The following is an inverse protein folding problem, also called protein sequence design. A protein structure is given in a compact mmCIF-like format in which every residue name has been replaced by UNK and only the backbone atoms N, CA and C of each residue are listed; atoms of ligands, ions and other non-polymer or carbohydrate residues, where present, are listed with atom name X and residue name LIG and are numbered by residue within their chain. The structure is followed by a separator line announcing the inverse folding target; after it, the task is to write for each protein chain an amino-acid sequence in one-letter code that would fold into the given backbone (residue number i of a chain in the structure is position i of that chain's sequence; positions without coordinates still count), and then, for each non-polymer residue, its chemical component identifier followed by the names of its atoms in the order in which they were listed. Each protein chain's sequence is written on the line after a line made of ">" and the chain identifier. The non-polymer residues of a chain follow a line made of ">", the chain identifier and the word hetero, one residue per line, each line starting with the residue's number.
data_IF_057994916545
#
_entry.id   IF_057994916545
#
_cell.length_a   1.000
_cell.length_b   1.000
_cell.length_c   1.000
_cell.angle_alpha   90.00
_cell.angle_beta   90.00
_cell.angle_gamma   90.00
#
_symmetry.space_group_name_H-M   'P 1'
#
loop_
_entity.id
_entity.type
_entity.pdbx_description
1 polymer ?
#
# COMPACT_ATOMS: atom_id res chain seq x y z
N UNK A 1 -4.02 31.86 -9.57
CA UNK A 1 -5.57 30.47 -9.51
C UNK A 1 -4.78 29.42 -8.82
N UNK A 2 -5.49 29.20 -7.73
CA UNK A 2 -5.51 27.74 -7.07
C UNK A 2 -5.89 26.18 -7.60
N UNK A 3 -4.82 25.85 -7.50
CA UNK A 3 -4.46 24.52 -7.81
C UNK A 3 -4.41 23.29 -7.18
N UNK A 4 -5.35 22.10 -7.76
CA UNK A 4 -5.04 21.07 -7.06
C UNK A 4 -5.17 19.73 -7.37
N UNK A 5 -3.85 18.68 -6.87
CA UNK A 5 -3.57 17.32 -7.67
C UNK A 5 -4.38 16.71 -6.81
N UNK A 6 -5.39 15.65 -7.16
CA UNK A 6 -6.04 14.68 -6.57
C UNK A 6 -4.84 13.59 -5.72
N UNK A 7 -5.34 12.93 -5.15
CA UNK A 7 -4.98 11.80 -4.70
C UNK A 7 -5.56 10.86 -5.56
N UNK A 8 -6.23 10.76 -6.60
CA UNK A 8 -6.39 9.88 -7.57
C UNK A 8 -5.51 9.97 -8.87
N UNK A 9 -5.49 11.64 -8.93
CA UNK A 9 -4.26 11.18 -9.50
C UNK A 9 -2.69 10.67 -9.45
N UNK A 10 -2.92 10.89 -8.11
CA UNK A 10 -1.12 10.43 -7.60
C UNK A 10 -1.28 8.89 -8.05
N UNK A 11 -2.23 7.95 -7.35
CA UNK A 11 -3.21 6.59 -7.78
C UNK A 11 -2.80 6.45 -9.23
N UNK A 12 -3.28 7.14 -9.62
CA UNK A 12 -3.65 6.91 -11.60
C UNK A 12 -1.89 6.57 -12.08
N UNK A 13 -1.14 7.84 -11.62
CA UNK A 13 0.43 7.67 -12.02
C UNK A 13 1.39 7.04 -11.33
N UNK A 14 0.94 6.12 -10.44
CA UNK A 14 1.71 5.18 -9.96
C UNK A 14 1.00 3.47 -10.22
N UNK A 15 -0.19 3.58 -10.92
CA UNK A 15 -0.35 2.25 -11.42
C UNK A 15 -0.03 2.44 -12.86
N UNK A 16 -0.28 3.28 -13.60
CA UNK A 16 0.49 3.87 -15.12
C UNK A 16 2.42 3.36 -15.33
N UNK A 17 2.61 3.65 -13.99
CA UNK A 17 4.06 3.29 -13.66
C UNK A 17 4.14 1.68 -13.76
N UNK A 18 3.46 1.13 -13.23
CA UNK A 18 3.34 -0.53 -12.59
C UNK A 18 3.17 -1.60 -14.26
N UNK A 19 2.11 -0.50 -15.24
CA UNK A 19 1.35 -1.45 -16.25
C UNK A 19 2.47 -0.86 -17.54
N UNK A 20 3.32 -0.36 -17.12
CA UNK A 20 4.11 0.10 -18.34
C UNK A 20 5.45 -1.14 -18.04
N UNK A 21 5.84 -1.95 -16.77
CA UNK A 21 6.61 -2.89 -17.24
C UNK A 21 6.00 -4.17 -17.71
N UNK A 22 4.59 -4.26 -17.80
CA UNK A 22 4.09 -5.70 -18.31
C UNK A 22 3.38 -5.39 -19.83
N UNK A 23 3.47 -4.22 -20.45
CA UNK A 23 2.99 -3.18 -21.31
C UNK A 23 3.29 -4.41 -22.85
N UNK A 24 4.29 -4.87 -22.82
CA UNK A 24 4.42 -5.83 -23.88
C UNK A 24 4.30 -7.39 -23.53
N UNK A 25 3.43 -7.76 -22.26
CA UNK A 25 3.32 -9.18 -22.30
C UNK A 25 1.68 -9.73 -22.40
N UNK A 26 1.28 -8.38 -22.96
CA UNK A 26 -0.43 -8.42 -23.31
C UNK A 26 -0.76 -8.14 -24.05
N UNK A 27 0.05 -7.73 -25.42
CA UNK A 27 -0.18 -7.67 -26.95
C UNK A 27 0.46 -8.97 -27.67
N UNK A 28 0.68 -9.95 -27.25
CA UNK A 28 0.72 -11.57 -27.73
C UNK A 28 -0.46 -12.22 -27.76
N UNK A 29 -1.17 -11.76 -28.55
CA UNK A 29 -2.35 -12.72 -29.32
C UNK A 29 -1.38 -13.31 -30.50
N UNK A 30 -2.12 -14.96 -30.91
CA UNK A 30 -1.90 -15.96 -31.44
C UNK A 30 -1.26 -15.70 -32.92
N UNK A 31 -1.59 -14.27 -33.41
CA UNK A 31 -0.97 -14.19 -34.55
C UNK A 31 0.08 -12.67 -35.06
N UNK A 32 0.63 -12.03 -34.22
CA UNK A 32 1.87 -10.89 -34.41
C UNK A 32 2.77 -11.86 -33.95
N UNK A 33 3.62 -12.26 -35.02
CA UNK A 33 4.94 -12.57 -35.12
C UNK A 33 5.81 -11.38 -35.19
N UNK A 34 6.66 -9.86 -35.02
CA UNK A 34 7.26 -9.43 -34.99
C UNK A 34 8.37 -8.64 -33.54
N UNK A 35 9.50 -8.99 -34.01
CA UNK A 35 10.55 -8.53 -33.37
C UNK A 35 10.09 -6.59 -32.15
N UNK A 36 8.81 -6.23 -32.64
CA UNK A 36 8.75 -5.28 -32.21
C UNK A 36 7.28 -5.59 -30.42
N UNK A 37 6.91 -6.26 -30.21
CA UNK A 37 6.62 -6.66 -28.79
C UNK A 37 7.54 -6.42 -28.11
N UNK A 38 8.67 -6.41 -28.01
CA UNK A 38 9.81 -5.51 -26.97
C UNK A 38 9.61 -3.81 -26.86
N UNK A 39 8.83 -2.89 -27.91
CA UNK A 39 9.18 -1.74 -27.78
C UNK A 39 8.16 -0.83 -26.72
N UNK A 40 6.90 -1.52 -26.33
CA UNK A 40 5.98 -0.81 -25.53
C UNK A 40 6.29 -0.70 -23.80
N UNK A 41 7.08 -2.18 -23.64
CA UNK A 41 7.52 -2.40 -22.01
C UNK A 41 8.28 -1.78 -21.80
N UNK A 42 8.35 -0.82 -20.72
CA UNK A 42 9.31 -0.01 -20.24
C UNK A 42 10.49 -0.78 -19.21
N UNK A 43 11.59 -1.21 -19.87
CA UNK A 43 12.61 -2.13 -19.10
C UNK A 43 13.50 -1.33 -17.66
N UNK A 44 12.79 -1.74 -16.63
CA UNK A 44 13.45 -1.13 -15.36
C UNK A 44 14.69 -2.32 -14.56
N UNK A 45 16.11 -1.89 -14.74
CA UNK A 45 17.09 -3.01 -14.46
C UNK A 45 17.46 -2.39 -12.74
N UNK A 46 17.70 -2.87 -11.96
CA UNK A 46 18.48 -2.76 -10.83
C UNK A 46 19.95 -3.53 -10.80
N UNK A 47 20.92 -2.14 -10.72
CA UNK A 47 21.88 -2.99 -10.79
C UNK A 47 22.95 -2.52 -9.44
N UNK A 48 24.08 -3.78 -9.04
CA UNK A 48 25.20 -3.22 -7.93
C UNK A 48 26.06 -2.66 -8.57
N UNK A 49 27.10 -2.10 -7.80
CA UNK A 49 28.39 -1.64 -8.26
C UNK A 49 29.36 -0.70 -7.62
N UNK A 50 30.11 -0.14 -7.95
CA UNK A 50 31.52 0.85 -7.14
C UNK A 50 31.77 -0.59 -6.01
N UNK A 51 32.72 -1.00 -6.64
CA UNK A 51 33.43 -2.13 -5.51
C UNK A 51 34.80 -1.49 -4.64
N UNK A 52 35.00 -0.41 -5.15
CA UNK A 52 36.32 0.56 -4.56
C UNK A 52 35.52 1.48 -3.39
N UNK A 53 35.99 1.59 -2.16
CA UNK A 53 36.23 2.34 -1.39
C UNK A 53 35.91 3.77 -1.66
N UNK A 54 34.98 4.39 -1.16
CA UNK A 54 34.26 6.17 -1.57
C UNK A 54 36.02 6.98 -0.61
N UNK A 55 36.12 7.85 -1.89
CA UNK A 55 37.50 8.86 -1.47
C UNK A 55 36.78 9.81 -0.10
N UNK A 56 37.51 9.41 1.00
CA UNK A 56 37.51 10.74 2.29
C UNK A 56 37.58 9.60 3.54
N UNK A 57 37.08 9.75 4.44
CA UNK A 57 36.96 8.96 6.21
C UNK A 57 35.52 8.49 6.13
N UNK A 58 35.16 7.57 4.87
CA UNK A 58 34.41 6.75 5.05
C UNK A 58 34.23 5.05 5.33
N UNK A 59 33.26 4.65 5.92
CA UNK A 59 33.28 2.99 6.37
C UNK A 59 31.89 2.52 6.09
N UNK A 60 32.00 1.19 6.38
CA UNK A 60 30.62 0.81 6.28
C UNK A 60 29.70 1.15 6.68
N UNK A 61 30.11 2.29 8.62
CA UNK A 61 29.33 2.64 8.97
C UNK A 61 28.75 3.97 8.89
N UNK A 62 29.63 4.56 8.12
CA UNK A 62 29.85 5.58 7.93
C UNK A 62 29.74 6.09 6.54
N UNK A 63 28.62 5.79 5.57
CA UNK A 63 28.73 6.02 4.16
C UNK A 63 28.63 7.34 3.79
N UNK A 64 28.73 7.63 2.41
CA UNK A 64 28.37 8.79 2.17
C UNK A 64 27.06 9.63 1.57
N UNK A 65 26.60 10.46 1.58
CA UNK A 65 25.23 11.17 1.75
C UNK A 65 24.98 11.55 0.30
N UNK A 66 24.45 11.22 -0.91
CA UNK A 66 23.90 10.93 -1.76
C UNK A 66 23.35 12.83 -1.94
N UNK A 67 22.46 12.98 -0.95
CA UNK A 67 21.94 14.36 -1.06
C UNK A 67 22.85 15.53 -1.12
N UNK A 68 24.34 15.15 -0.51
CA UNK A 68 25.40 16.63 -0.45
C UNK A 68 26.33 16.59 -1.30
N UNK A 69 25.83 17.69 -2.09
CA UNK A 69 26.81 17.91 -3.38
C UNK A 69 28.17 17.82 -3.14
N UNK A 70 28.85 17.80 -2.26
CA UNK A 70 30.25 17.35 -2.20
C UNK A 70 30.90 16.30 -1.93
N UNK A 71 29.87 15.34 -1.83
CA UNK A 71 29.88 14.02 -1.49
C UNK A 71 30.30 13.53 -2.35
N UNK A 72 30.99 11.78 -2.17
CA UNK A 72 31.55 11.32 -3.71
C UNK A 72 30.20 10.15 -4.21
N UNK A 73 28.83 10.33 -3.35
CA UNK A 73 28.03 9.72 -3.93
C UNK A 73 26.99 10.57 -4.62
N UNK A 74 27.31 12.13 -4.32
CA UNK A 74 25.97 12.82 -4.88
C UNK A 74 25.92 12.94 -6.05
N UNK A 75 23.67 12.94 -6.04
CA UNK A 75 23.48 12.88 -7.40
C UNK A 75 23.63 13.98 -8.06
N UNK A 76 25.03 14.61 -8.60
CA UNK A 76 25.45 14.88 -9.87
C UNK A 76 25.46 14.79 -11.17
N UNK A 77 25.23 15.06 -12.28
CA UNK A 77 25.14 14.86 -13.98
C UNK A 77 26.56 13.57 -13.58
N UNK A 78 27.25 13.98 -12.74
CA UNK A 78 29.15 13.52 -13.04
C UNK A 78 28.56 11.99 -12.82
N UNK A 79 27.96 11.79 -11.56
CA UNK A 79 27.82 10.38 -10.87
C UNK A 79 26.76 9.51 -11.41
N UNK A 80 25.59 10.52 -11.88
CA UNK A 80 24.41 9.26 -12.48
C UNK A 80 24.55 9.37 -13.85
N UNK A 81 25.40 10.12 -14.94
CA UNK A 81 25.43 9.82 -16.48
C UNK A 81 26.69 9.17 -16.66
N UNK A 82 27.62 9.24 -15.77
CA UNK A 82 28.72 8.69 -16.32
C UNK A 82 29.73 7.88 -15.27
N UNK A 83 29.67 7.75 -14.04
CA UNK A 83 30.36 6.85 -12.94
C UNK A 83 29.44 5.84 -12.82
N UNK A 84 28.33 6.25 -12.44
CA UNK A 84 27.33 4.86 -12.39
C UNK A 84 27.27 3.54 -13.17
N UNK A 85 27.55 4.17 -15.01
CA UNK A 85 27.57 2.90 -16.04
C UNK A 85 29.06 1.92 -16.04
N UNK A 86 30.14 3.06 -15.19
CA UNK A 86 31.38 2.55 -15.52
C UNK A 86 31.44 1.81 -14.46
N UNK A 87 31.05 1.67 -13.11
CA UNK A 87 31.07 0.96 -11.71
C UNK A 87 30.18 0.33 -11.50
N UNK A 88 29.16 0.05 -12.87
CA UNK A 88 28.54 -0.99 -12.64
C UNK A 88 28.60 -2.64 -12.81
N UNK A 89 28.99 -3.69 -12.04
CA UNK A 89 29.46 -4.59 -11.84
C UNK A 89 28.14 -5.69 -12.28
N UNK A 90 27.16 -5.86 -12.09
CA UNK A 90 26.05 -6.32 -12.26
C UNK A 90 24.36 -5.63 -12.66
N UNK A 91 24.09 -6.37 -13.40
CA UNK A 91 22.24 -5.82 -13.44
C UNK A 91 20.83 -7.04 -13.48
N UNK A 92 20.14 -6.91 -12.83
CA UNK A 92 18.93 -7.86 -12.93
C UNK A 92 17.41 -6.63 -13.31
N UNK A 93 17.21 -7.58 -14.07
CA UNK A 93 15.26 -6.88 -14.67
C UNK A 93 14.95 -7.06 -13.89
N UNK A 94 14.18 -5.70 -13.34
CA UNK A 94 12.81 -5.68 -12.74
C UNK A 94 11.89 -6.61 -13.44
N UNK A 95 11.06 -7.24 -12.97
CA UNK A 95 9.83 -8.12 -13.66
C UNK A 95 8.62 -7.47 -12.68
N UNK A 96 7.88 -7.51 -13.48
CA UNK A 96 6.67 -6.75 -12.94
C UNK A 96 5.43 -7.56 -12.34
N UNK A 97 6.19 -8.90 -12.13
CA UNK A 97 5.41 -9.94 -11.56
C UNK A 97 6.56 -9.56 -9.55
N UNK A 98 7.69 -8.84 -9.67
CA UNK A 98 8.28 -8.50 -8.79
C UNK A 98 8.21 -7.16 -8.06
N UNK A 99 7.24 -6.44 -8.59
CA UNK A 99 6.72 -5.06 -8.19
C UNK A 99 4.91 -5.01 -7.90
N UNK A 100 4.84 -4.38 -6.46
CA UNK A 100 3.46 -4.04 -5.96
C UNK A 100 3.00 -3.04 -5.53
N UNK A 101 2.13 -2.10 -5.85
CA UNK A 101 1.51 -1.47 -4.75
C UNK A 101 1.35 -1.86 -3.75
N UNK A 102 1.82 -0.88 -2.66
CA UNK A 102 1.81 -1.12 -0.99
C UNK A 102 1.71 -0.17 -0.13
N UNK A 103 0.91 -0.48 1.07
CA UNK A 103 0.42 0.78 2.30
C UNK A 103 0.95 -0.07 3.45
N UNK A 104 0.95 1.06 4.29
CA UNK A 104 1.53 0.86 5.56
C UNK A 104 0.92 -0.11 6.38
N UNK A 105 1.74 -0.78 6.99
CA UNK A 105 0.76 -2.00 7.68
C UNK A 105 0.78 -1.63 8.77
N UNK A 106 -0.86 -2.04 9.05
CA UNK A 106 -1.08 -1.87 10.71
C UNK A 106 -1.99 -3.33 11.03
N UNK A 107 -1.73 -3.95 12.31
CA UNK A 107 -2.26 -5.14 12.60
C UNK A 107 -3.25 -4.99 13.54
N UNK A 108 -4.34 -5.53 13.22
CA UNK A 108 -5.40 -5.64 14.21
C UNK A 108 -4.80 -6.14 15.56
N UNK A 109 -5.33 -5.40 17.06
CA UNK A 109 -4.40 -5.90 18.02
C UNK A 109 -5.96 -5.50 19.26
N UNK A 110 -6.13 -6.27 20.36
CA UNK A 110 -7.44 -6.16 21.19
C UNK A 110 -6.72 -5.41 22.12
N UNK A 111 -8.02 -4.49 22.72
CA UNK A 111 -7.99 -3.48 23.56
C UNK A 111 -7.59 -1.84 22.84
N UNK A 112 -7.73 -1.87 21.63
CA UNK A 112 -6.53 -0.64 20.68
C UNK A 112 -8.19 0.25 20.73
N UNK A 113 -7.99 1.42 20.25
CA UNK A 113 -8.87 2.39 19.88
C UNK A 113 -8.57 2.63 17.74
N UNK A 114 -9.37 2.57 17.05
CA UNK A 114 -9.28 2.52 15.98
C UNK A 114 -9.96 3.69 15.38
N UNK A 115 -9.86 4.61 14.70
CA UNK A 115 -10.29 5.62 13.88
C UNK A 115 -11.73 4.50 13.03
N UNK A 116 -12.61 5.64 13.02
CA UNK A 116 -13.56 4.91 11.60
C UNK A 116 -13.77 5.88 10.48
N UNK A 117 -13.94 5.42 9.61
CA UNK A 117 -14.09 6.23 8.13
C UNK A 117 -15.18 7.34 8.37
N UNK A 118 -14.81 8.61 8.25
CA UNK A 118 -15.08 10.11 8.46
C UNK A 118 -15.06 10.57 7.23
N UNK A 119 -15.98 11.25 6.41
CA UNK A 119 -15.58 12.15 5.42
C UNK A 119 -14.76 13.60 6.18
N UNK A 120 -15.27 14.30 6.89
CA UNK A 120 -15.31 15.24 7.67
C UNK A 120 -13.46 15.26 7.90
N UNK A 121 -12.95 14.14 8.09
CA UNK A 121 -11.62 13.91 8.65
C UNK A 121 -10.37 14.01 7.85
N UNK A 122 -8.84 14.29 8.11
CA UNK A 122 -8.18 14.53 6.61
C UNK A 122 -7.78 13.14 6.58
N UNK A 123 -7.54 12.70 5.10
CA UNK A 123 -6.81 11.33 4.77
C UNK A 123 -6.11 10.96 5.52
N UNK A 124 -4.69 12.32 6.04
CA UNK A 124 -3.23 11.39 6.40
C UNK A 124 -3.87 10.92 8.02
N UNK A 125 -4.60 11.80 8.60
CA UNK A 125 -5.40 11.59 10.10
C UNK A 125 -5.96 10.11 10.07
N UNK A 126 -6.82 9.78 9.02
CA UNK A 126 -7.40 8.39 8.91
C UNK A 126 -6.27 7.27 8.57
N UNK A 127 -5.29 7.44 8.74
CA UNK A 127 -4.07 6.36 7.61
C UNK A 127 -3.06 6.27 8.49
N UNK A 128 -2.78 7.16 9.54
CA UNK A 128 -1.76 7.47 10.77
C UNK A 128 -1.96 7.21 12.10
N UNK A 129 -1.08 6.65 12.45
CA UNK A 129 -1.21 6.40 14.18
C UNK A 129 -1.40 8.04 14.82
N UNK A 130 -2.29 8.32 15.50
CA UNK A 130 -2.51 9.12 16.14
C UNK A 130 -2.07 9.57 17.69
N UNK A 131 -1.01 9.86 18.69
CA UNK A 131 -0.91 9.21 20.14
C UNK A 131 -1.89 10.81 20.51
N UNK A 132 -1.75 10.56 22.16
CA UNK A 132 -1.98 11.16 22.85
C UNK A 132 -3.77 12.37 22.55
N UNK A 133 -4.53 10.97 22.20
CA UNK A 133 -5.97 11.92 21.62
C UNK A 133 -7.00 11.25 23.16
N UNK A 134 -7.99 11.90 23.25
CA UNK A 134 -9.01 11.78 23.84
C UNK A 134 -9.88 11.11 23.58
N UNK A 135 -10.37 9.84 24.36
CA UNK A 135 -10.73 8.78 24.19
C UNK A 135 -11.99 8.30 24.92
N UNK A 136 -12.61 7.60 24.33
CA UNK A 136 -13.38 6.59 25.39
C UNK A 136 -12.54 5.70 26.58
N UNK A 137 -12.67 5.67 27.99
CA UNK A 137 -12.62 4.60 28.68
C UNK A 137 -13.17 3.33 28.45
N UNK A 138 -12.16 2.42 29.00
CA UNK A 138 -12.85 0.87 28.53
C UNK A 138 -14.18 0.70 29.14
N UNK A 139 -14.72 1.37 30.29
CA UNK A 139 -16.40 1.33 30.62
C UNK A 139 -17.03 2.14 29.88
N UNK A 140 -16.77 2.90 29.03
CA UNK A 140 -17.40 3.73 27.81
C UNK A 140 -17.87 5.03 29.01
N UNK A 141 -17.63 5.42 29.98
CA UNK A 141 -17.92 6.20 30.93
C UNK A 141 -17.57 7.56 31.52
N UNK A 142 -16.19 7.05 30.71
CA UNK A 142 -15.67 8.72 31.06
C UNK A 142 -14.06 9.09 29.68
N UNK A 143 -13.36 9.78 29.86
CA UNK A 143 -12.23 9.43 28.87
C UNK A 143 -10.91 9.48 29.42
N UNK A 144 -10.57 8.72 28.48
CA UNK A 144 -8.53 8.79 29.17
C UNK A 144 -8.08 9.33 27.30
N UNK A 145 -6.60 9.38 27.89
CA UNK A 145 -5.67 9.63 26.53
C UNK A 145 -5.25 8.49 26.28
N UNK A 146 -4.93 8.03 24.83
CA UNK A 146 -4.63 6.96 24.42
C UNK A 146 -4.20 7.14 22.82
N UNK A 147 -3.26 5.85 22.31
CA UNK A 147 -3.17 6.53 21.00
C UNK A 147 -4.43 5.89 19.93
N UNK A 148 -5.19 6.73 19.16
CA UNK A 148 -5.41 6.34 18.03
C UNK A 148 -5.30 5.68 16.61
N UNK A 149 -5.28 4.22 16.28
CA UNK A 149 -4.92 3.66 15.38
C UNK A 149 -6.06 4.37 14.14
N UNK A 150 -4.98 3.79 12.95
CA UNK A 150 -5.89 4.12 11.43
C UNK A 150 -7.33 3.16 11.27
N UNK A 151 -7.59 4.00 10.28
CA UNK A 151 -9.15 3.31 9.61
C UNK A 151 -9.14 2.03 9.19
N UNK A 152 -7.60 0.83 9.03
CA UNK A 152 -7.78 -0.03 8.11
C UNK A 152 -6.92 -1.45 8.99
N UNK A 153 -6.93 -2.20 9.16
CA UNK A 153 -6.25 -3.14 9.81
C UNK A 153 -6.38 -4.74 8.93
N UNK A 154 -4.82 -5.36 9.01
CA UNK A 154 -5.06 -6.65 9.18
C UNK A 154 -5.45 -7.93 10.30
N UNK A 155 -6.02 -8.64 9.76
CA UNK A 155 -5.91 -9.66 11.12
C UNK A 155 -4.86 -10.71 10.61
N UNK A 156 -5.32 -11.56 11.69
CA UNK A 156 -4.39 -12.89 11.75
C UNK A 156 -3.88 -13.99 10.54
N UNK A 157 -5.76 -13.82 10.35
CA UNK A 157 -5.51 -14.77 8.93
C UNK A 157 -4.77 -13.46 7.46
N UNK A 158 -4.27 -12.55 7.62
CA UNK A 158 -3.90 -11.89 6.31
C UNK A 158 -5.22 -11.06 5.48
N UNK A 159 -6.07 -11.34 5.84
CA UNK A 159 -7.45 -10.41 5.58
C UNK A 159 -7.54 -8.88 6.33
N UNK A 160 -7.44 -8.26 5.40
CA UNK A 160 -7.61 -6.82 5.16
C UNK A 160 -9.25 -5.91 5.57
N UNK A 161 -9.27 -5.11 6.69
CA UNK A 161 -10.16 -4.68 6.59
C UNK A 161 -10.44 -3.14 6.90
N UNK A 162 -11.57 -2.49 6.35
CA UNK A 162 -11.67 -1.06 6.90
C UNK A 162 -12.89 -0.79 7.93
N UNK A 163 -12.59 -0.02 8.90
CA UNK A 163 -13.29 0.54 10.22
C UNK A 163 -14.30 1.30 9.74
N UNK A 164 -16.08 1.08 9.27
CA UNK A 164 -16.91 1.95 9.42
C UNK A 164 -17.14 2.51 10.10
N UNK A 165 -17.61 2.06 11.37
CA UNK A 165 -18.20 1.84 12.88
C UNK A 165 -16.79 1.96 13.77
N UNK A 166 -16.85 2.32 14.96
CA UNK A 166 -15.40 2.19 15.94
C UNK A 166 -16.41 2.31 17.45
N UNK A 167 -17.49 1.99 17.34
CA UNK A 167 -18.60 1.46 18.73
C UNK A 167 -18.58 3.03 19.36
N UNK A 168 -18.55 3.92 18.64
CA UNK A 168 -18.50 5.65 19.43
C UNK A 168 -19.58 5.95 20.53
N UNK A 169 -19.46 6.38 21.92
CA UNK A 169 -20.01 6.21 22.58
C UNK A 169 -20.08 7.73 23.10
N UNK A 170 -21.34 8.31 23.47
CA UNK A 170 -21.59 9.43 24.05
C UNK A 170 -20.83 9.98 25.39
N UNK A 171 -20.10 11.06 25.73
CA UNK A 171 -19.26 11.66 27.00
C UNK A 171 -19.66 13.12 27.04
N UNK A 172 -20.52 12.95 27.74
CA UNK A 172 -20.62 14.89 28.15
C UNK A 172 -21.13 15.44 26.27
N UNK A 173 -21.76 14.72 25.78
CA UNK A 173 -22.25 15.54 24.46
C UNK A 173 -21.56 15.25 23.28
N UNK A 174 -20.13 14.54 23.45
CA UNK A 174 -18.90 14.05 22.40
C UNK A 174 -19.05 12.93 22.23
N UNK A 175 -19.04 11.96 20.96
CA UNK A 175 -18.85 10.89 20.88
C UNK A 175 -17.46 10.63 20.60
N UNK A 176 -17.26 9.79 21.53
CA UNK A 176 -15.63 9.15 21.67
C UNK A 176 -15.68 7.40 21.04
N UNK A 177 -14.90 7.62 20.58
CA UNK A 177 -14.50 5.20 19.80
C UNK A 177 -13.92 4.54 21.26
N UNK A 178 -14.72 3.37 20.88
CA UNK A 178 -14.85 2.56 22.30
C UNK A 178 -13.53 1.83 21.76
N UNK A 179 -13.03 0.80 22.82
CA UNK A 179 -11.83 -0.03 21.97
C UNK A 179 -12.11 -1.39 21.48
N UNK A 180 -11.84 -1.56 20.50
CA UNK A 180 -12.63 -2.64 19.51
C UNK A 180 -11.76 -4.36 20.66
N UNK A 181 -12.49 -5.28 20.99
CA UNK A 181 -11.91 -6.62 21.78
C UNK A 181 -12.38 -7.36 20.72
N UNK A 182 -12.97 -7.55 19.58
CA UNK A 182 -13.30 -8.88 18.62
C UNK A 182 -12.30 -8.59 17.43
N UNK A 183 -11.93 -8.99 17.25
CA UNK A 183 -11.11 -9.59 15.57
C UNK A 183 -11.79 -9.87 14.48
N UNK A 184 -11.75 -9.17 13.20
CA UNK A 184 -12.54 -9.01 12.15
C UNK A 184 -12.44 -10.29 11.34
N UNK A 185 -12.72 -10.94 10.99
CA UNK A 185 -12.91 -12.48 10.58
C UNK A 185 -13.55 -12.28 9.65
N UNK A 186 -15.01 -11.91 9.17
CA UNK A 186 -16.32 -11.91 8.55
C UNK A 186 -15.82 -11.32 7.06
N UNK A 187 -15.63 -12.38 5.87
CA UNK A 187 -15.56 -12.06 4.27
C UNK A 187 -16.50 -12.00 3.54
N UNK A 188 -17.50 -11.31 4.34
CA UNK A 188 -18.48 -11.29 3.45
C UNK A 188 -18.22 -10.34 2.25
N UNK A 189 -18.27 -10.35 0.58
CA UNK A 189 -18.22 -9.26 -0.20
C UNK A 189 -18.61 -8.81 -0.39
N UNK A 190 -20.30 -9.21 -0.20
CA UNK A 190 -21.82 -8.72 -0.30
C UNK A 190 -21.15 -6.71 -0.69
N UNK A 191 -21.51 -6.44 -1.66
CA UNK A 191 -21.21 -4.61 -1.56
C UNK A 191 -22.29 -4.44 -0.61
N UNK A 192 -21.64 -3.79 0.47
CA UNK A 192 -22.51 -2.95 1.72
C UNK A 192 -22.51 -3.85 3.06
N UNK A 193 -22.30 -5.12 2.93
CA UNK A 193 -22.65 -5.82 4.37
C UNK A 193 -21.63 -5.95 5.24
N UNK A 194 -21.43 -4.98 5.69
CA UNK A 194 -20.47 -4.93 7.49
C UNK A 194 -21.34 -5.64 8.50
N UNK A 195 -20.52 -6.59 8.61
CA UNK A 195 -20.57 -7.31 10.02
C UNK A 195 -20.32 -6.13 11.03
N UNK A 196 -21.58 -6.21 12.13
CA UNK A 196 -21.51 -6.13 13.31
C UNK A 196 -21.06 -7.04 14.33
N UNK A 197 -19.76 -6.29 14.81
CA UNK A 197 -18.58 -7.77 15.78
C UNK A 197 -19.62 -7.06 17.21
N UNK A 198 -19.72 -8.15 18.04
CA UNK A 198 -19.74 -7.90 19.39
C UNK A 198 -19.55 -7.00 20.26
N UNK A 199 -18.13 -6.68 19.51
CA UNK A 199 -17.85 -5.24 20.55
C UNK A 199 -18.40 -3.71 19.87
N UNK A 200 -19.79 -4.34 19.10
CA UNK A 200 -20.00 -3.02 18.47
C UNK A 200 -19.43 -2.05 17.10
N UNK A 201 -18.26 -2.77 17.05
CA UNK A 201 -17.58 -2.43 15.70
C UNK A 201 -17.78 -3.06 14.25
N UNK A 202 -17.88 -2.13 13.66
CA UNK A 202 -18.06 -2.25 11.94
C UNK A 202 -17.06 -2.32 11.66
N UNK A 203 -16.43 -3.67 10.60
CA UNK A 203 -15.62 -3.43 9.45
C UNK A 203 -16.14 -4.02 8.53
N UNK A 204 -15.99 -3.44 7.19
CA UNK A 204 -15.92 -4.12 5.93
C UNK A 204 -14.75 -4.65 5.01
N UNK A 205 -14.69 -5.84 4.99
CA UNK A 205 -13.78 -6.57 4.32
C UNK A 205 -13.28 -6.53 2.94
N UNK A 206 -11.97 -6.34 2.93
CA UNK A 206 -11.37 -5.25 1.41
C UNK A 206 -10.65 -6.80 0.69
N UNK A 207 -10.18 -7.22 1.27
CA UNK A 207 -9.40 -8.49 0.64
C UNK A 207 -8.32 -9.11 1.26
N UNK A 208 -8.07 -10.32 0.76
CA UNK A 208 -7.38 -10.81 1.81
C UNK A 208 -5.73 -11.52 1.04
N UNK A 209 -4.73 -11.32 1.62
CA UNK A 209 -3.35 -11.26 1.23
C UNK A 209 -3.04 -12.74 0.69
N UNK A 210 -2.66 -13.50 -0.37
CA UNK A 210 -2.32 -14.77 0.03
C UNK A 210 -1.17 -15.00 0.09
N UNK A 211 -0.50 -16.64 0.72
CA UNK A 211 0.45 -16.61 1.78
C UNK A 211 2.05 -16.24 0.75
N UNK A 212 2.07 -16.14 -0.83
CA UNK A 212 2.78 -15.89 -2.05
C UNK A 212 3.30 -14.79 -2.07
N UNK A 213 1.75 -13.69 -1.68
CA UNK A 213 2.42 -12.16 -1.79
C UNK A 213 2.98 -12.05 -0.55
N UNK A 214 2.11 -12.53 0.84
CA UNK A 214 2.98 -12.34 1.85
C UNK A 214 4.07 -12.13 2.50
N UNK A 215 4.62 -13.65 1.39
CA UNK A 215 6.00 -14.04 1.60
C UNK A 215 6.72 -12.99 0.80
N UNK A 216 6.24 -12.72 -0.45
CA UNK A 216 7.23 -11.14 -1.26
C UNK A 216 7.01 -10.24 -1.10
N UNK A 217 5.99 -9.54 -0.37
CA UNK A 217 5.81 -8.38 -0.50
C UNK A 217 5.47 -8.09 1.22
N UNK A 218 4.98 -8.45 1.78
CA UNK A 218 4.72 -8.35 3.31
C UNK A 218 5.96 -8.11 3.95
N UNK A 219 6.06 -6.87 4.53
CA UNK A 219 7.26 -6.38 5.71
C UNK A 219 7.00 -5.93 7.43
N UNK A 220 7.76 -5.43 7.72
CA UNK A 220 7.42 -4.62 8.96
C UNK A 220 6.01 -3.59 8.99
N UNK A 221 6.69 -3.38 7.62
CA UNK A 221 6.52 -1.87 7.43
C UNK A 221 5.36 -1.54 6.50
N UNK A 222 4.95 -2.74 5.38
CA UNK A 222 4.55 -2.84 4.39
C UNK A 222 3.35 -3.53 3.91
N UNK A 223 2.12 -3.96 3.34
CA UNK A 223 1.43 -4.65 3.12
C UNK A 223 1.01 -4.30 1.79
N UNK A 224 0.73 -5.52 0.77
CA UNK A 224 0.47 -5.31 -0.25
C UNK A 224 -1.09 -5.37 -0.45
N UNK A 225 -1.21 -4.38 -1.92
CA UNK A 225 -2.49 -4.06 -2.36
C UNK A 225 -3.15 -4.71 -3.38
N UNK A 226 -4.30 -5.21 -3.46
CA UNK A 226 -4.88 -5.95 -4.51
C UNK A 226 -5.78 -4.70 -5.23
N UNK A 227 -5.21 -5.48 -6.54
CA UNK A 227 -6.18 -4.65 -7.57
C UNK A 227 -7.54 -5.22 -7.70
N UNK A 228 -8.63 -5.68 -7.08
CA UNK A 228 -9.67 -6.18 -7.45
C UNK A 228 -10.46 -5.66 -8.79
N UNK A 229 -10.25 -7.11 -9.62
CA UNK A 229 -11.30 -6.46 -10.68
C UNK A 229 -12.59 -6.30 -10.33
N UNK A 230 -14.01 -5.83 -11.04
CA UNK A 230 -15.01 -6.38 -10.68
C UNK A 230 -15.50 -7.41 -11.80
N UNK A 231 -14.54 -8.66 -10.85
CA UNK A 231 -14.88 -10.20 -11.65
C UNK A 231 -16.42 -10.30 -11.49
N UNK A 232 -17.00 -10.07 -10.64
CA UNK A 232 -18.21 -9.85 -10.08
C UNK A 232 -18.98 -9.84 -11.11
N UNK A 233 -19.25 -9.07 -12.19
CA UNK A 233 -20.57 -8.81 -13.44
C UNK A 233 -20.07 -9.83 -14.42
N UNK A 234 -19.13 -10.62 -14.55
CA UNK A 234 -18.91 -11.27 -15.61
C UNK A 234 -18.70 -13.10 -15.82
N UNK A 235 -18.97 -13.22 -14.49
CA UNK A 235 -19.11 -15.13 -14.00
C UNK A 235 -17.32 -15.24 -14.39
N UNK A 236 -16.56 -14.54 -14.03
CA UNK A 236 -15.27 -15.27 -14.20
C UNK A 236 -14.53 -15.74 -13.47
N UNK A 237 -14.57 -17.26 -13.05
CA UNK A 237 -14.04 -17.96 -11.92
C UNK A 237 -12.49 -18.24 -12.58
N UNK A 238 -11.60 -17.53 -11.70
CA UNK A 238 -10.17 -17.75 -11.78
C UNK A 238 -9.62 -17.12 -10.53
N UNK A 239 -9.36 -18.46 -10.02
CA UNK A 239 -8.32 -18.11 -9.08
C UNK A 239 -6.79 -18.09 -9.57
N UNK A 240 -6.54 -16.64 -9.80
CA UNK A 240 -5.14 -16.42 -9.82
C UNK A 240 -4.92 -15.03 -9.87
N UNK A 241 -3.99 -14.89 -9.19
CA UNK A 241 -3.37 -13.12 -9.20
C UNK A 241 -2.61 -12.83 -10.59
N UNK A 242 -3.22 -13.09 -11.91
CA UNK A 242 -2.70 -12.51 -12.56
C UNK A 242 -3.65 -12.01 -14.26
N UNK A 243 -3.10 -10.64 -14.39
CA UNK A 243 -4.11 -9.85 -15.20
C UNK A 243 -4.17 -10.58 -16.67
N UNK A 244 -5.54 -10.52 -16.71
CA UNK A 244 -5.76 -11.36 -18.20
C UNK A 244 -6.58 -10.06 -18.72
N UNK A 245 -6.50 -9.54 -19.88
CA UNK A 245 -7.34 -8.91 -20.90
C UNK A 245 -8.72 -8.36 -20.06
N UNK A 246 -9.22 -7.14 -20.55
CA UNK A 246 -9.86 -6.90 -21.43
C UNK A 246 -11.22 -5.36 -20.79
N UNK A 247 -11.37 -5.22 -19.79
CA UNK A 247 -12.07 -4.68 -18.83
C UNK A 247 -11.52 -3.26 -18.32
N UNK A 248 -11.38 -2.42 -18.66
CA UNK A 248 -10.76 -1.24 -18.06
C UNK A 248 -11.64 -1.16 -16.10
N UNK A 249 -10.26 -1.18 -15.99
CA UNK A 249 -10.70 -0.85 -14.19
C UNK A 249 -11.57 0.04 -13.68
N UNK A 250 -12.84 0.37 -13.70
CA UNK A 250 -14.21 1.04 -13.41
C UNK A 250 -12.87 1.32 -11.69
N UNK A 251 -12.85 2.67 -11.41
CA UNK A 251 -13.33 3.71 -10.41
C UNK A 251 -14.03 3.44 -9.32
N UNK A 252 -14.62 2.22 -8.10
CA UNK A 252 -15.08 2.37 -7.67
C UNK A 252 -15.21 3.53 -6.66
N UNK A 253 -15.50 4.50 -7.00
CA UNK A 253 -15.27 5.91 -5.84
C UNK A 253 -16.27 5.56 -5.28
N UNK A 254 -15.70 5.56 -3.68
CA UNK A 254 -16.80 5.37 -2.37
C UNK A 254 -15.70 5.29 -1.25
#
# INVERSE_FOLDING_TARGET
>A
VPALVTNNFRIHNSKQFREMLSEASLIGGTGISSAEETALSTHAYLFIGKSDSWSGSFSDVSIPDPSTATSPSSDTTSNTHYSHWKDMIAAKKVAASDVSHVITRHNWTTGRHYSMYKDTETFSNLISTRTSQTLANTSGTGTTTASLYPMYVMNSTYGVYKCLYNSEVEISGTNYPQVSTVEPTATTTTAGAPAALADGYIWKYMYTITASEALKFVTTSYIPVKQLRDANAYGNTATSGGMTSGTGAKNDGS
#
